data_IF_764479841519
#
_entry.id   IF_764479841519
#
_cell.length_a   1.000
_cell.length_b   1.000
_cell.length_c   1.000
_cell.angle_alpha   90.00
_cell.angle_beta   90.00
_cell.angle_gamma   90.00
#
_symmetry.space_group_name_H-M   'P 1'
#
loop_
_entity.id
_entity.type
_entity.pdbx_description
1 polymer ?
#
# COMPACT_ATOMS: atom_id res chain seq x y z
N UNK A 1 19.29 8.84 -5.37
CA UNK A 1 18.24 9.06 -4.73
C UNK A 1 18.40 8.09 -3.41
N UNK A 2 18.44 7.42 -3.48
CA UNK A 2 18.43 6.05 -2.77
C UNK A 2 17.20 6.78 -1.74
N UNK A 3 17.08 6.42 -1.24
CA UNK A 3 16.55 7.16 0.37
C UNK A 3 14.91 6.69 -0.09
N UNK A 4 14.29 7.44 0.38
CA UNK A 4 13.05 7.29 0.57
C UNK A 4 12.69 7.87 -0.39
N UNK A 5 12.54 8.36 -1.42
CA UNK A 5 12.34 9.12 -2.06
C UNK A 5 12.01 8.55 -3.21
N UNK A 6 12.18 7.97 -4.12
CA UNK A 6 11.05 7.83 -4.86
C UNK A 6 9.83 8.43 -5.29
N UNK A 7 9.72 9.24 -4.95
CA UNK A 7 8.54 9.68 -5.35
C UNK A 7 8.37 10.68 -6.81
N UNK A 8 7.66 9.93 -7.71
CA UNK A 8 7.63 10.67 -8.83
C UNK A 8 5.79 10.56 -9.34
N UNK A 9 5.52 10.91 -10.17
CA UNK A 9 3.93 10.90 -10.49
C UNK A 9 4.00 10.80 -12.16
N UNK A 10 2.79 10.00 -12.61
CA UNK A 10 2.20 9.87 -14.14
C UNK A 10 1.24 10.71 -14.00
N UNK A 11 0.44 10.36 -14.67
CA UNK A 11 -1.31 11.13 -14.80
C UNK A 11 -1.66 10.21 -14.09
N UNK A 12 -1.29 9.33 -13.70
CA UNK A 12 -2.22 8.28 -13.14
C UNK A 12 -2.02 7.74 -11.60
N UNK A 13 -0.34 8.06 -11.34
CA UNK A 13 -0.23 7.39 -10.22
C UNK A 13 1.34 8.27 -9.76
N UNK A 14 1.38 7.68 -8.42
CA UNK A 14 2.86 8.13 -7.68
C UNK A 14 3.02 7.42 -6.95
N UNK A 15 4.48 7.09 -6.97
CA UNK A 15 5.53 5.64 -6.13
C UNK A 15 6.34 6.69 -5.71
N UNK A 16 6.31 5.13 -4.42
CA UNK A 16 7.36 5.52 -2.95
C UNK A 16 7.80 4.77 -2.63
N UNK A 17 9.36 4.55 -2.77
CA UNK A 17 9.79 3.58 -2.30
C UNK A 17 11.04 4.28 -1.29
N UNK A 18 11.42 2.14 -0.62
CA UNK A 18 12.80 2.50 0.37
C UNK A 18 13.66 1.58 -0.14
N UNK A 19 14.83 2.67 0.05
CA UNK A 19 16.28 1.63 -0.53
C UNK A 19 16.96 1.91 0.87
N UNK A 20 17.68 0.49 0.73
CA UNK A 20 18.81 0.37 1.91
C UNK A 20 19.71 -0.55 1.09
N UNK A 21 20.96 0.49 1.62
CA UNK A 21 22.35 0.00 1.00
C UNK A 21 22.17 -0.16 -0.55
N UNK A 22 21.04 1.05 -1.63
CA UNK A 22 21.56 1.03 -2.63
C UNK A 22 20.58 0.25 -3.20
N UNK A 23 19.72 -0.99 -2.68
CA UNK A 23 19.06 -1.33 -3.00
C UNK A 23 17.52 -1.06 -3.18
N UNK A 24 15.99 -0.74 -3.70
CA UNK A 24 15.16 -0.51 -3.61
C UNK A 24 14.69 -2.02 -2.42
N UNK A 25 14.07 -1.88 -0.79
CA UNK A 25 13.73 -3.03 -0.94
C UNK A 25 12.31 -2.58 -0.38
N UNK A 26 11.52 -2.08 -0.94
CA UNK A 26 9.92 -2.03 -1.00
C UNK A 26 9.42 -1.25 -1.43
N UNK A 27 8.14 -0.72 -2.15
CA UNK A 27 8.06 -0.14 -2.98
C UNK A 27 6.30 0.02 -2.87
N UNK A 28 5.74 1.42 -3.13
CA UNK A 28 4.53 1.47 -3.15
C UNK A 28 4.13 2.07 -4.61
N UNK A 29 3.11 1.73 -5.21
CA UNK A 29 2.46 2.78 -6.29
C UNK A 29 1.15 2.94 -5.84
N UNK A 30 0.64 4.11 -5.86
CA UNK A 30 -0.76 4.43 -5.52
C UNK A 30 -1.05 4.79 -7.00
N UNK A 31 -2.51 4.66 -7.36
CA UNK A 31 -3.51 4.87 -8.66
C UNK A 31 -5.00 5.47 -8.54
N UNK A 32 -5.71 5.92 -9.38
CA UNK A 32 -6.78 6.05 -9.10
C UNK A 32 -7.45 6.62 -7.89
N UNK A 33 -6.88 7.81 -7.68
CA UNK A 33 -7.25 8.29 -6.83
C UNK A 33 -8.32 9.19 -7.16
N UNK A 34 -9.90 9.38 -6.46
CA UNK A 34 -10.71 9.98 -6.58
C UNK A 34 -11.10 10.79 -5.52
N UNK A 35 -10.33 10.91 -4.73
CA UNK A 35 -10.78 11.70 -3.32
C UNK A 35 -11.57 11.11 -2.38
N UNK A 36 -12.04 10.14 -2.59
CA UNK A 36 -12.42 8.98 -1.61
C UNK A 36 -11.63 7.54 -1.24
N UNK A 37 -11.23 7.78 -2.44
CA UNK A 37 -9.92 6.17 -2.19
C UNK A 37 -9.33 6.25 -3.33
N UNK A 38 -7.87 5.31 -2.84
CA UNK A 38 -6.77 5.04 -3.91
C UNK A 38 -6.22 3.99 -4.05
N UNK A 39 -5.85 3.48 -4.79
CA UNK A 39 -5.78 1.95 -5.25
C UNK A 39 -4.02 1.98 -5.06
N UNK A 40 -3.47 1.02 -4.10
CA UNK A 40 -2.47 0.83 -3.61
C UNK A 40 -1.56 -0.50 -4.28
N UNK A 41 -0.89 -0.66 -4.58
CA UNK A 41 0.26 -1.47 -5.34
C UNK A 41 1.60 -1.72 -4.49
N UNK A 42 2.04 -3.05 -3.89
CA UNK A 42 2.99 -3.14 -2.77
C UNK A 42 3.92 -3.83 -3.40
N UNK A 43 5.13 -3.86 -3.33
CA UNK A 43 6.27 -4.38 -3.91
C UNK A 43 7.03 -4.46 -2.30
N UNK A 44 7.63 -5.49 -1.73
CA UNK A 44 8.61 -6.03 -0.52
C UNK A 44 9.30 -6.87 -0.97
N UNK A 45 10.97 -6.56 -0.87
CA UNK A 45 11.74 -7.71 -1.24
C UNK A 45 12.85 -7.69 0.50
N UNK A 46 12.40 -6.79 0.88
CA UNK A 46 13.24 -7.04 2.47
C UNK A 46 12.41 -6.24 3.42
N UNK A 47 13.33 -6.34 4.63
CA UNK A 47 11.95 -5.87 5.79
C UNK A 47 12.04 -4.23 5.57
N UNK A 48 10.77 -4.09 6.32
CA UNK A 48 10.19 -2.99 6.30
C UNK A 48 10.11 -2.20 7.54
N UNK A 49 10.64 -1.11 7.44
CA UNK A 49 10.40 -0.36 8.83
C UNK A 49 9.07 0.18 9.13
N UNK A 50 8.75 0.52 10.44
CA UNK A 50 7.72 1.22 10.69
C UNK A 50 7.28 2.67 10.19
N UNK A 51 9.09 3.56 10.24
CA UNK A 51 8.60 4.72 9.55
C UNK A 51 8.15 4.72 8.34
N UNK A 52 8.60 3.34 7.46
CA UNK A 52 7.97 3.36 6.10
C UNK A 52 6.99 3.12 6.02
N UNK A 53 5.82 2.49 6.90
CA UNK A 53 4.90 1.92 6.62
C UNK A 53 3.43 3.43 6.88
N UNK A 54 4.28 4.08 8.10
CA UNK A 54 4.05 5.75 8.50
C UNK A 54 3.91 6.37 7.27
N UNK A 55 5.14 6.19 6.66
CA UNK A 55 5.19 7.00 5.79
C UNK A 55 3.89 7.47 4.27
N UNK A 56 4.29 5.63 3.70
CA UNK A 56 2.76 5.57 3.03
C UNK A 56 1.18 6.12 3.19
N UNK A 57 1.00 5.75 4.74
CA UNK A 57 -0.17 5.53 5.42
C UNK A 57 -0.60 7.31 5.31
N UNK A 58 0.52 8.05 5.62
CA UNK A 58 0.35 9.27 5.96
C UNK A 58 0.79 9.93 4.65
N UNK A 59 0.82 9.50 3.78
CA UNK A 59 0.64 9.95 2.03
C UNK A 59 -0.88 9.82 1.65
N UNK A 60 -1.17 8.60 2.10
CA UNK A 60 -2.82 8.64 1.42
C UNK A 60 -3.58 8.95 2.26
N UNK A 61 -3.86 9.18 3.34
CA UNK A 61 -4.99 9.65 4.03
C UNK A 61 -4.93 10.76 4.10
N UNK A 62 -3.31 11.27 4.67
CA UNK A 62 -3.18 13.14 4.67
C UNK A 62 -3.40 13.70 3.77
N UNK A 63 -1.85 13.26 2.90
CA UNK A 63 -1.77 14.19 1.77
C UNK A 63 -2.90 14.18 0.67
N UNK A 64 -3.44 12.71 0.21
CA UNK A 64 -4.42 12.64 -0.53
C UNK A 64 -5.62 13.12 -0.20
N UNK A 65 -5.54 12.67 1.04
CA UNK A 65 -6.81 12.81 1.79
C UNK A 65 -7.99 12.44 1.37
N UNK A 66 -7.67 10.60 1.09
CA UNK A 66 -8.53 9.56 0.90
C UNK A 66 -9.23 9.01 2.14
N UNK A 67 -10.30 8.47 2.38
CA UNK A 67 -10.69 8.16 3.61
C UNK A 67 -10.77 6.49 3.31
N UNK A 68 -10.36 5.40 1.92
CA UNK A 68 -9.58 4.27 2.26
C UNK A 68 -8.93 3.75 1.48
N UNK A 69 -7.88 3.38 1.52
CA UNK A 69 -7.06 2.75 0.62
C UNK A 69 -7.30 1.02 0.27
N UNK A 70 -7.08 1.09 -1.17
CA UNK A 70 -7.45 -0.17 -1.74
C UNK A 70 -6.38 -1.09 -2.13
N UNK A 71 -6.07 -2.57 -1.56
CA UNK A 71 -4.79 -3.26 -2.20
C UNK A 71 -5.59 -4.22 -3.03
N UNK A 72 -5.20 -4.51 -4.16
CA UNK A 72 -5.39 -5.48 -5.07
C UNK A 72 -4.38 -6.80 -4.99
N UNK A 73 -5.14 -8.02 -4.34
CA UNK A 73 -3.89 -9.00 -4.44
C UNK A 73 -4.28 -10.08 -4.70
N UNK A 74 -3.34 -10.99 -5.45
CA UNK A 74 -4.01 -12.26 -6.16
C UNK A 74 -3.95 -12.94 -5.04
N UNK A 75 -4.80 -14.22 -4.85
CA UNK A 75 -5.31 -15.15 -4.33
C UNK A 75 -4.17 -16.11 -4.08
N UNK A 76 -3.59 -16.36 -4.97
CA UNK A 76 -2.18 -17.45 -4.57
C UNK A 76 -0.99 -16.95 -4.40
N UNK A 77 -0.93 -15.38 -3.99
CA UNK A 77 -0.12 -14.72 -3.32
C UNK A 77 -0.05 -14.49 -1.97
N UNK A 78 0.28 -15.78 -1.40
CA UNK A 78 0.25 -16.59 -0.10
C UNK A 78 0.64 -15.16 0.98
N UNK A 79 2.00 -14.39 0.51
CA UNK A 79 3.20 -13.89 1.29
C UNK A 79 2.25 -12.52 1.42
N UNK A 80 1.70 -12.21 0.30
CA UNK A 80 2.02 -10.49 0.50
C UNK A 80 -0.38 -10.20 0.83
N UNK A 81 -0.75 -11.61 0.42
CA UNK A 81 -2.44 -11.71 1.37
C UNK A 81 -2.28 -11.54 3.04
N UNK A 82 -1.02 -12.69 3.52
CA UNK A 82 -0.93 -12.43 5.03
C UNK A 82 -0.13 -10.90 5.33
N UNK A 83 0.29 -10.31 4.63
CA UNK A 83 1.20 -9.43 4.61
C UNK A 83 0.08 -7.97 4.72
N UNK A 84 -0.73 -8.53 4.02
CA UNK A 84 -2.08 -6.86 4.06
C UNK A 84 -2.97 -7.14 5.42
N UNK A 85 -3.03 -8.37 5.54
CA UNK A 85 -4.26 -8.80 6.83
C UNK A 85 -3.28 -8.23 8.39
N UNK A 86 -1.60 -8.49 8.09
CA UNK A 86 -1.10 -7.72 9.35
C UNK A 86 -1.28 -6.47 9.27
N UNK A 87 -1.52 -5.88 8.17
CA UNK A 87 -1.46 -4.16 8.61
C UNK A 87 -2.76 -3.77 8.53
N UNK A 88 -3.63 -4.81 9.03
CA UNK A 88 -4.64 -4.51 9.11
C UNK A 88 -5.70 -4.31 8.09
N UNK A 89 -5.52 -4.76 6.82
CA UNK A 89 -6.60 -4.85 5.87
C UNK A 89 -7.23 -5.38 6.26
N UNK A 90 -9.08 -5.41 5.42
CA UNK A 90 -9.53 -6.68 5.68
C UNK A 90 -10.19 -6.78 4.06
N UNK A 91 -10.30 -7.95 4.00
CA UNK A 91 -10.72 -8.27 2.47
C UNK A 91 -12.12 -8.11 2.53
N UNK A 92 -12.52 -6.94 1.04
CA UNK A 92 -14.17 -6.55 1.22
C UNK A 92 -14.74 -6.90 -0.09
N UNK A 93 -13.83 -7.71 -1.17
CA UNK A 93 -14.28 -8.25 -2.34
C UNK A 93 -13.33 -9.16 -2.69
N UNK A 94 -13.70 -9.72 -3.57
CA UNK A 94 -13.01 -10.69 -4.65
C UNK A 94 -13.45 -10.99 -5.54
N UNK A 95 -12.78 -10.92 -6.63
CA UNK A 95 -12.91 -10.60 -7.94
C UNK A 95 -12.59 -12.56 -8.92
N UNK A 96 -13.59 -13.05 -9.18
CA UNK A 96 -13.03 -14.73 -9.46
C UNK A 96 -12.58 -14.62 -10.63
N UNK A 97 -11.23 -15.22 -10.67
CA UNK A 97 -11.25 -15.72 -12.07
C UNK A 97 -10.03 -14.76 -12.52
N UNK A 98 -10.10 -13.18 -11.97
CA UNK A 98 -9.20 -12.15 -12.42
C UNK A 98 -7.97 -12.26 -12.31
N UNK A 99 -7.27 -12.77 -11.56
CA UNK A 99 -6.02 -13.16 -11.82
C UNK A 99 -5.32 -14.30 -12.52
N UNK A 100 -4.07 -14.41 -13.00
CA UNK A 100 -3.39 -15.46 -13.51
C UNK A 100 -3.92 -16.70 -13.14
N UNK A 101 -3.27 -16.88 -12.08
CA UNK A 101 -3.44 -18.68 -11.44
C UNK A 101 -4.86 -18.22 -10.03
N UNK A 102 -5.72 -17.43 -10.18
CA UNK A 102 -6.89 -17.55 -9.42
C UNK A 102 -7.75 -16.02 -9.58
N UNK A 103 -7.73 -16.02 -7.90
CA UNK A 103 -8.80 -14.45 -8.56
C UNK A 103 -8.20 -13.18 -8.15
N UNK A 104 -8.49 -12.11 -7.79
CA UNK A 104 -7.85 -10.80 -6.66
C UNK A 104 -8.64 -10.66 -5.57
N UNK A 105 -8.16 -10.53 -4.98
CA UNK A 105 -9.05 -10.09 -3.75
C UNK A 105 -8.70 -8.59 -3.44
N UNK A 106 -9.59 -7.83 -3.16
CA UNK A 106 -9.73 -6.32 -2.95
C UNK A 106 -9.13 -5.86 -1.17
N UNK A 107 -8.29 -5.75 -0.84
CA UNK A 107 -8.17 -5.71 0.57
C UNK A 107 -8.46 -4.38 0.78
N UNK A 108 -9.42 -3.81 1.72
CA UNK A 108 -9.33 -2.32 1.83
C UNK A 108 -8.81 -1.91 3.26
N UNK A 109 -8.49 -0.89 3.39
CA UNK A 109 -7.94 -0.43 4.50
C UNK A 109 -8.82 1.45 5.10
N UNK A 110 -9.72 1.52 6.38
CA UNK A 110 -10.02 2.78 6.34
C UNK A 110 -9.09 3.65 7.19
N UNK A 111 -9.43 5.26 7.08
CA UNK A 111 -8.30 5.88 7.85
C UNK A 111 -8.38 5.68 9.35
N UNK A 112 -9.43 5.53 9.32
CA UNK A 112 -10.19 5.68 10.97
C UNK A 112 -9.30 4.02 11.89
N UNK A 113 -9.15 3.21 10.86
CA UNK A 113 -8.98 1.76 11.52
C UNK A 113 -7.65 1.77 11.34
N UNK A 114 -6.41 2.77 10.70
CA UNK A 114 -5.12 2.97 9.89
C UNK A 114 -4.23 3.03 11.38
N UNK A 115 -3.30 1.85 11.98
CA UNK A 115 -2.62 2.22 13.18
C UNK A 115 -1.45 2.83 13.00
N UNK A 116 -0.93 3.16 11.64
CA UNK A 116 0.09 3.96 11.58
C UNK A 116 0.41 5.09 11.45
N UNK A 117 -1.28 5.72 11.58
CA UNK A 117 -1.55 7.10 11.50
C UNK A 117 -0.84 7.95 12.71
N UNK A 118 -1.36 7.52 13.75
CA UNK A 118 -1.20 8.79 14.70
C UNK A 118 0.48 8.71 15.59
N UNK A 119 0.73 9.40 15.33
CA UNK A 119 2.12 9.59 15.83
C UNK A 119 2.12 9.84 17.17
N UNK A 120 0.72 10.63 17.66
CA UNK A 120 0.47 10.13 18.68
C UNK A 120 0.80 8.91 19.29
N UNK A 121 0.15 8.12 18.48
CA UNK A 121 0.22 6.91 19.01
C UNK A 121 1.54 5.74 18.47
N UNK A 122 2.52 7.01 18.09
CA UNK A 122 4.23 6.79 18.62
C UNK A 122 4.57 5.61 17.46
#
# INVERSE_FOLDING_TARGET
AGKMNGSFSSATGTAIGLERDGSLVAGVMYENWNKQSITAHMAVTGRLTRSFLGAIFRYAFEKCGVHKVILPISSDNAKSNKFAQKLGFTEEARLCDAAPNGDVILYTLKKDDCRFLGAKHG
#
